data_IF_905226928115
#
_entry.id   IF_905226928115
#
_cell.length_a   1.000
_cell.length_b   1.000
_cell.length_c   1.000
_cell.angle_alpha   90.00
_cell.angle_beta   90.00
_cell.angle_gamma   90.00
#
_symmetry.space_group_name_H-M   'P 1'
#
loop_
_entity.id
_entity.type
_entity.pdbx_description
1 polymer ?
#
# COMPACT_ATOMS: atom_id res chain seq x y z
N UNK A 1 -3.32 -11.08 -29.82
CA UNK A 1 -2.08 -12.53 -29.18
C UNK A 1 -1.21 -11.98 -29.01
N UNK A 2 -0.18 -11.45 -29.68
CA UNK A 2 1.50 -10.93 -29.52
C UNK A 2 1.12 -9.49 -27.89
N UNK A 3 0.34 -9.08 -28.27
CA UNK A 3 -0.03 -7.82 -26.52
C UNK A 3 -0.81 -8.73 -25.73
N UNK A 4 -1.19 -9.55 -25.85
CA UNK A 4 -1.60 -10.28 -24.36
C UNK A 4 -0.57 -11.07 -23.90
N UNK A 5 0.09 -11.94 -24.73
CA UNK A 5 1.68 -11.97 -24.42
C UNK A 5 2.25 -11.00 -23.23
N UNK A 6 2.89 -9.83 -24.19
CA UNK A 6 3.32 -8.71 -23.25
C UNK A 6 2.34 -8.43 -22.07
N UNK A 7 1.50 -8.08 -22.09
CA UNK A 7 0.75 -7.83 -21.09
C UNK A 7 0.87 -8.50 -19.62
N UNK A 8 0.85 -9.87 -20.18
CA UNK A 8 1.12 -11.13 -18.94
C UNK A 8 2.35 -10.91 -18.32
N UNK A 9 3.32 -11.06 -19.52
CA UNK A 9 4.69 -10.36 -18.94
C UNK A 9 4.63 -8.78 -17.95
N UNK A 10 4.31 -8.01 -18.35
CA UNK A 10 4.27 -6.67 -17.95
C UNK A 10 3.93 -7.19 -16.77
N UNK A 11 2.58 -7.90 -16.28
CA UNK A 11 1.77 -8.10 -15.42
C UNK A 11 2.93 -8.94 -14.06
N UNK A 12 3.17 -9.66 -14.49
CA UNK A 12 4.32 -10.42 -13.97
C UNK A 12 5.41 -9.77 -13.27
N UNK A 13 5.94 -8.82 -14.35
CA UNK A 13 6.67 -8.10 -13.50
C UNK A 13 6.73 -7.10 -12.66
N UNK A 14 5.14 -6.40 -12.56
CA UNK A 14 4.54 -5.34 -11.97
C UNK A 14 4.48 -6.14 -10.67
N UNK A 15 4.04 -7.54 -10.60
CA UNK A 15 4.01 -8.66 -9.54
C UNK A 15 5.19 -8.92 -8.84
N UNK A 16 6.57 -9.19 -9.12
CA UNK A 16 8.20 -9.16 -9.11
C UNK A 16 8.07 -7.69 -8.32
N UNK A 17 7.71 -6.58 -8.80
CA UNK A 17 7.95 -5.56 -8.03
C UNK A 17 7.46 -5.31 -6.97
N UNK A 18 6.33 -5.66 -6.69
CA UNK A 18 5.61 -5.41 -5.30
C UNK A 18 6.33 -6.65 -4.39
N UNK A 19 6.66 -7.66 -4.73
CA UNK A 19 7.06 -8.79 -3.92
C UNK A 19 8.78 -7.75 -3.64
N UNK A 20 9.34 -7.14 -4.03
CA UNK A 20 10.34 -6.40 -3.64
C UNK A 20 9.75 -5.09 -2.99
N UNK A 21 8.93 -4.22 -3.20
CA UNK A 21 8.59 -3.22 -2.26
C UNK A 21 8.22 -3.53 -1.12
N UNK A 22 7.25 -4.71 -1.16
CA UNK A 22 7.21 -5.34 0.28
C UNK A 22 7.77 -5.74 0.78
N UNK A 23 9.41 -6.31 0.32
CA UNK A 23 10.50 -6.54 1.34
C UNK A 23 11.28 -5.66 1.93
N UNK A 24 10.82 -4.17 1.08
CA UNK A 24 11.44 -2.99 1.81
C UNK A 24 10.88 -3.13 2.87
N UNK A 25 9.32 -2.92 2.65
CA UNK A 25 8.59 -2.05 3.42
C UNK A 25 7.46 -3.44 3.71
N UNK A 26 7.27 -4.09 4.76
CA UNK A 26 6.71 -4.82 5.20
C UNK A 26 5.62 -4.91 5.50
N UNK A 27 5.06 -4.08 6.07
CA UNK A 27 4.26 -3.59 7.08
C UNK A 27 2.99 -2.43 6.30
N UNK A 28 2.88 -2.13 4.97
CA UNK A 28 2.44 -1.98 3.85
C UNK A 28 0.93 -3.24 3.33
N UNK A 29 0.13 -2.72 3.90
CA UNK A 29 -1.11 -3.27 3.48
C UNK A 29 -1.41 -3.21 2.13
N UNK A 30 -1.31 -1.85 1.43
CA UNK A 30 -1.44 -1.53 0.31
C UNK A 30 -0.70 -2.47 -0.56
N UNK A 31 0.57 -2.44 -0.36
CA UNK A 31 0.90 -3.46 -1.56
C UNK A 31 0.94 -4.80 -0.88
N UNK A 32 0.74 -5.28 0.05
CA UNK A 32 0.10 -6.60 0.02
C UNK A 32 -1.61 -7.20 -0.91
N UNK A 33 -2.46 -6.21 -0.64
CA UNK A 33 -3.46 -5.70 -1.16
C UNK A 33 -3.32 -5.86 -2.81
N UNK A 34 -2.45 -5.07 -3.20
CA UNK A 34 -2.04 -4.70 -5.03
C UNK A 34 -1.53 -5.96 -5.48
N UNK A 35 -0.26 -6.56 -4.77
CA UNK A 35 -0.01 -8.04 -5.26
C UNK A 35 -0.63 -9.33 -4.89
N UNK A 36 -2.06 -9.46 -4.05
CA UNK A 36 -2.76 -10.14 -4.01
C UNK A 36 -4.04 -10.30 -5.34
N UNK A 37 -4.19 -8.83 -5.29
CA UNK A 37 -4.93 -8.67 -6.96
C UNK A 37 -4.02 -8.11 -7.84
N UNK A 38 -2.85 -8.30 -8.39
CA UNK A 38 -2.30 -8.57 -9.47
C UNK A 38 -1.98 -10.40 -9.75
N UNK A 39 -1.56 -10.88 -8.66
CA UNK A 39 -1.69 -12.36 -8.70
C UNK A 39 -2.73 -13.22 -9.16
N UNK A 40 -4.16 -12.48 -8.94
CA UNK A 40 -5.74 -13.07 -9.31
C UNK A 40 -5.84 -12.64 -10.62
N UNK A 41 -5.46 -11.18 -10.91
CA UNK A 41 -5.77 -10.75 -12.96
C UNK A 41 -4.74 -11.85 -13.08
N UNK A 42 -3.35 -11.94 -13.30
CA UNK A 42 -2.67 -12.68 -13.92
C UNK A 42 -3.28 -14.22 -14.16
N UNK A 43 -3.72 -14.81 -13.32
CA UNK A 43 -4.07 -16.34 -13.25
C UNK A 43 -5.67 -15.89 -13.90
N UNK A 44 -6.06 -14.83 -14.09
CA UNK A 44 -7.45 -14.42 -15.01
C UNK A 44 -7.19 -14.36 -16.41
N UNK A 45 -6.03 -13.68 -16.52
CA UNK A 45 -5.33 -13.77 -18.01
C UNK A 45 -5.53 -14.72 -18.75
N UNK A 46 -4.47 -15.55 -18.04
CA UNK A 46 -4.04 -16.94 -18.48
C UNK A 46 -4.93 -17.42 -19.02
N UNK A 47 -6.20 -18.02 -17.84
CA UNK A 47 -7.69 -18.29 -18.59
C UNK A 47 -7.88 -18.31 -19.89
N UNK A 48 -8.42 -16.39 -19.47
CA UNK A 48 -8.58 -15.95 -20.86
C UNK A 48 -7.74 -16.33 -22.35
N UNK A 49 -6.34 -16.30 -22.13
CA UNK A 49 -5.36 -17.02 -23.18
C UNK A 49 -5.52 -18.34 -23.30
N UNK A 50 -5.22 -19.37 -22.31
CA UNK A 50 -6.39 -20.79 -22.94
C UNK A 50 -7.67 -20.66 -23.45
N UNK A 51 -8.55 -20.37 -23.38
CA UNK A 51 -9.74 -20.03 -24.17
C UNK A 51 -9.75 -19.69 -25.65
N UNK A 52 -8.82 -18.43 -25.73
CA UNK A 52 -8.68 -18.14 -26.71
C UNK A 52 -7.60 -19.03 -27.99
N UNK A 53 -6.53 -19.72 -26.71
CA UNK A 53 -5.91 -20.68 -27.72
C UNK A 53 -6.28 -21.63 -28.42
N UNK A 54 -7.80 -22.06 -27.56
CA UNK A 54 -8.32 -23.19 -27.82
C UNK A 54 -9.32 -22.65 -29.46
N UNK A 55 -9.98 -21.34 -29.39
CA UNK A 55 -10.65 -21.03 -29.83
C UNK A 55 -10.00 -20.73 -31.73
N UNK A 56 -8.58 -20.49 -31.44
CA UNK A 56 -7.92 -20.52 -32.92
C UNK A 56 -7.14 -21.53 -33.58
N UNK A 57 -7.58 -22.71 -33.35
CA UNK A 57 -6.63 -24.21 -33.47
C UNK A 57 -4.92 -23.88 -33.56
N UNK A 58 -4.72 -22.58 -32.60
CA UNK A 58 -2.90 -22.29 -32.88
C UNK A 58 -2.12 -23.17 -32.48
N UNK A 59 -1.14 -23.51 -33.12
CA UNK A 59 0.00 -24.49 -33.11
C UNK A 59 0.27 -23.93 -31.30
N UNK A 60 0.83 -24.92 -30.45
CA UNK A 60 0.99 -25.10 -29.20
C UNK A 60 2.51 -24.29 -28.96
N UNK A 61 3.43 -23.64 -29.71
CA UNK A 61 4.18 -23.06 -28.73
C UNK A 61 4.35 -21.81 -28.68
N UNK A 62 3.21 -21.39 -28.39
CA UNK A 62 3.35 -20.28 -27.63
C UNK A 62 2.58 -20.39 -26.46
N UNK A 63 2.33 -21.51 -25.54
CA UNK A 63 2.36 -21.78 -24.29
C UNK A 63 3.50 -22.13 -23.71
N UNK A 64 4.94 -22.01 -24.20
CA UNK A 64 6.08 -22.39 -23.34
C UNK A 64 6.59 -20.85 -22.75
N UNK A 65 5.68 -19.80 -23.41
CA UNK A 65 5.98 -18.10 -23.17
C UNK A 65 5.60 -17.64 -22.09
N UNK A 66 4.48 -17.97 -21.92
CA UNK A 66 3.16 -18.12 -19.99
C UNK A 66 3.57 -18.14 -19.69
N UNK A 67 4.35 -19.66 -19.55
CA UNK A 67 5.07 -20.49 -18.32
C UNK A 67 6.17 -19.75 -17.63
N UNK A 68 6.69 -18.94 -18.27
CA UNK A 68 8.19 -18.03 -17.96
C UNK A 68 7.39 -16.90 -17.03
N UNK A 69 6.39 -16.39 -16.99
CA UNK A 69 5.74 -15.52 -15.91
C UNK A 69 4.94 -16.35 -14.94
N UNK A 70 4.50 -17.32 -14.36
CA UNK A 70 4.95 -18.00 -13.33
C UNK A 70 5.92 -18.15 -12.77
N UNK A 71 7.26 -18.51 -13.15
CA UNK A 71 8.66 -18.39 -12.78
C UNK A 71 9.05 -17.45 -12.05
N UNK A 72 8.76 -16.27 -12.54
CA UNK A 72 8.61 -14.76 -12.35
C UNK A 72 7.92 -14.65 -10.72
N UNK A 73 6.63 -14.69 -10.46
CA UNK A 73 5.68 -14.85 -9.28
C UNK A 73 6.92 -15.31 -8.42
N UNK A 74 6.70 -16.97 -8.94
CA UNK A 74 7.32 -17.72 -7.80
C UNK A 74 8.87 -17.18 -7.32
N UNK A 75 9.76 -16.87 -8.30
CA UNK A 75 10.67 -16.35 -7.89
C UNK A 75 10.26 -14.91 -7.74
N UNK A 76 9.31 -13.73 -7.66
CA UNK A 76 9.38 -13.23 -6.41
C UNK A 76 8.75 -13.27 -5.05
N UNK A 77 8.11 -14.53 -4.75
CA UNK A 77 7.76 -14.88 -3.75
C UNK A 77 8.80 -15.58 -2.87
N UNK A 78 9.80 -16.52 -3.53
CA UNK A 78 11.06 -16.70 -3.04
C UNK A 78 11.97 -16.28 -2.17
N UNK A 79 12.05 -14.66 -2.96
CA UNK A 79 13.09 -13.42 -2.54
C UNK A 79 12.26 -12.75 -1.53
N UNK A 80 11.33 -12.30 -1.27
CA UNK A 80 10.45 -11.59 -0.72
C UNK A 80 10.36 -12.91 1.08
N UNK A 81 10.06 -14.09 0.52
CA UNK A 81 10.36 -14.54 2.11
C UNK A 81 11.79 -14.79 2.38
N UNK A 82 12.80 -14.76 1.73
CA UNK A 82 14.18 -14.88 1.87
C UNK A 82 14.67 -13.54 2.43
N UNK A 83 13.88 -11.94 2.45
CA UNK A 83 14.65 -10.65 2.41
C UNK A 83 13.87 -9.77 3.88
N UNK A 84 13.35 -10.77 4.49
CA UNK A 84 12.64 -9.98 6.02
C UNK A 84 13.99 -9.89 6.96
N UNK A 85 13.91 -8.73 7.56
CA UNK A 85 15.11 -9.16 9.00
C UNK A 85 14.06 -10.01 10.01
N UNK A 86 15.17 -10.81 10.37
CA UNK A 86 15.18 -11.77 11.31
C UNK A 86 13.88 -12.37 11.90
N UNK A 87 14.26 -13.15 13.22
CA UNK A 87 13.38 -13.63 14.25
C UNK A 87 12.46 -15.56 13.88
N UNK A 88 11.40 -14.83 12.53
CA UNK A 88 10.84 -16.37 11.77
C UNK A 88 11.36 -17.52 11.55
N UNK A 89 12.70 -17.22 10.83
CA UNK A 89 13.51 -18.27 10.55
C UNK A 89 14.73 -18.89 11.07
N UNK A 90 14.44 -18.20 12.79
CA UNK A 90 15.17 -19.00 13.84
C UNK A 90 14.17 -20.22 14.59
N UNK A 91 13.07 -19.77 14.39
CA UNK A 91 12.30 -20.89 15.27
C UNK A 91 12.52 -22.28 13.98
N UNK A 92 12.89 -22.16 12.71
CA UNK A 92 12.72 -22.77 11.39
C UNK A 92 14.54 -22.69 10.48
N UNK A 93 15.79 -22.92 11.63
CA UNK A 93 16.62 -23.14 11.45
C UNK A 93 16.69 -24.07 10.67
N UNK A 94 16.51 -25.51 10.57
CA UNK A 94 16.24 -26.85 9.89
C UNK A 94 15.88 -25.91 8.57
N UNK A 95 14.95 -25.41 8.48
CA UNK A 95 13.96 -25.31 7.26
C UNK A 95 14.89 -24.51 6.35
N UNK A 96 15.54 -23.72 6.76
CA UNK A 96 16.57 -22.93 5.77
C UNK A 96 17.46 -23.75 4.99
N UNK A 97 18.05 -24.80 5.91
CA UNK A 97 18.81 -26.01 5.11
C UNK A 97 17.28 -26.35 4.08
N UNK A 98 16.32 -26.89 4.48
CA UNK A 98 15.43 -27.44 3.38
C UNK A 98 14.66 -26.82 2.41
N UNK A 99 14.59 -25.23 2.66
CA UNK A 99 14.42 -24.08 2.04
C UNK A 99 15.18 -24.06 0.63
N UNK A 100 16.64 -23.84 0.64
CA UNK A 100 17.82 -24.47 -0.45
C UNK A 100 17.53 -25.72 -1.21
N UNK A 101 17.43 -27.08 -0.33
CA UNK A 101 17.07 -28.09 -0.83
C UNK A 101 15.77 -28.30 -1.43
N UNK A 102 14.81 -27.49 -0.99
CA UNK A 102 13.09 -27.06 -1.73
C UNK A 102 13.23 -26.71 -2.45
N UNK A 103 14.30 -24.98 -2.63
CA UNK A 103 14.19 -24.95 -3.72
C UNK A 103 14.70 -25.05 -4.62
N UNK A 104 15.84 -26.12 -4.81
CA UNK A 104 16.64 -27.30 -5.58
C UNK A 104 15.91 -28.05 -6.16
N UNK A 105 14.85 -28.73 -5.41
CA UNK A 105 13.81 -29.59 -5.67
C UNK A 105 12.73 -29.01 -6.16
N UNK A 106 12.52 -28.15 -6.14
CA UNK A 106 11.43 -26.88 -7.11
C UNK A 106 11.73 -26.86 -8.39
N UNK A 107 13.30 -26.38 -8.34
CA UNK A 107 14.09 -26.14 -9.92
C UNK A 107 13.91 -27.32 -10.70
N UNK A 108 13.90 -28.37 -10.03
CA UNK A 108 14.46 -29.44 -10.28
C UNK A 108 12.85 -30.45 -10.87
N UNK A 109 11.84 -30.19 -9.83
CA UNK A 109 10.83 -30.80 -10.43
C UNK A 109 10.52 -29.77 -11.72
N UNK A 110 10.64 -28.69 -11.46
CA UNK A 110 10.28 -27.21 -13.07
C UNK A 110 11.12 -27.57 -14.45
N UNK A 111 12.77 -28.64 -14.14
CA UNK A 111 13.08 -28.59 -15.19
C UNK A 111 12.82 -30.31 -15.45
N UNK A 112 12.63 -31.42 -14.96
CA UNK A 112 11.73 -32.43 -15.14
C UNK A 112 10.89 -32.14 -15.61
N UNK A 113 9.34 -31.37 -15.42
CA UNK A 113 8.48 -31.27 -15.83
C UNK A 113 8.59 -30.31 -16.85
N UNK A 114 9.21 -29.39 -17.76
CA UNK A 114 9.81 -29.04 -18.71
C UNK A 114 10.54 -29.86 -19.56
N UNK A 115 10.87 -31.01 -19.25
CA UNK A 115 11.94 -32.21 -20.35
C UNK A 115 10.37 -33.31 -20.53
N UNK A 116 9.66 -33.13 -19.32
CA UNK A 116 9.35 -34.99 -20.15
C UNK A 116 7.67 -34.11 -20.44
N UNK A 117 7.49 -33.44 -20.77
CA UNK A 117 5.84 -33.06 -21.27
C UNK A 117 5.45 -32.64 -22.93
N UNK A 118 6.88 -33.79 -23.65
CA UNK A 118 6.55 -34.07 -24.78
C UNK A 118 5.10 -35.11 -25.02
N UNK A 119 4.88 -35.86 -23.84
CA UNK A 119 4.04 -37.25 -24.18
C UNK A 119 2.38 -37.13 -23.78
N UNK A 120 1.95 -35.67 -22.56
CA UNK A 120 0.62 -36.30 -22.23
C UNK A 120 -0.62 -34.98 -22.08
N UNK A 121 -1.90 -34.54 -22.77
CA UNK A 121 -2.28 -33.90 -22.50
C UNK A 121 -3.58 -34.54 -21.51
N UNK A 122 -3.53 -33.87 -20.05
CA UNK A 122 -3.96 -34.61 -18.81
C UNK A 122 -4.68 -33.28 -17.92
N UNK A 123 -5.96 -33.61 -17.35
CA UNK A 123 -7.01 -32.51 -16.91
C UNK A 123 -6.32 -32.94 -15.74
N UNK A 124 -6.10 -31.83 -14.90
CA UNK A 124 -5.66 -31.45 -13.47
C UNK A 124 -4.83 -30.42 -12.80
N UNK A 125 -4.22 -29.92 -12.12
CA UNK A 125 -2.96 -28.76 -11.31
C UNK A 125 -2.36 -28.40 -12.82
N UNK A 126 -2.47 -29.19 -13.77
CA UNK A 126 -1.37 -29.31 -15.04
C UNK A 126 -1.27 -27.06 -15.55
N UNK A 127 -2.63 -26.98 -15.06
CA UNK A 127 -2.71 -25.54 -15.69
C UNK A 127 -2.22 -24.43 -15.12
N UNK A 128 -1.80 -23.13 -15.60
CA UNK A 128 -0.93 -21.78 -14.80
C UNK A 128 -2.04 -21.28 -13.80
N UNK A 129 -3.27 -21.15 -14.11
CA UNK A 129 -4.32 -20.54 -13.88
C UNK A 129 -5.02 -21.25 -12.50
N UNK A 130 -4.67 -22.54 -12.47
CA UNK A 130 -4.62 -23.34 -11.18
C UNK A 130 -3.57 -22.89 -9.88
N UNK A 131 -2.48 -22.91 -10.48
CA UNK A 131 -1.35 -22.57 -9.38
C UNK A 131 -1.52 -21.41 -8.70
N UNK A 132 -1.82 -20.62 -9.64
CA UNK A 132 -1.86 -19.06 -9.49
C UNK A 132 -3.07 -18.67 -8.47
N UNK A 133 -4.39 -19.21 -8.34
CA UNK A 133 -5.35 -18.97 -7.83
C UNK A 133 -5.40 -19.84 -6.24
N UNK A 134 -4.40 -20.73 -6.38
CA UNK A 134 -4.16 -21.50 -5.05
C UNK A 134 -3.15 -20.50 -4.24
N UNK A 135 -2.12 -20.00 -4.97
CA UNK A 135 -1.27 -18.85 -4.54
C UNK A 135 -1.98 -17.93 -4.00
N UNK A 136 -3.63 -16.93 -4.76
CA UNK A 136 -3.73 -16.02 -4.62
C UNK A 136 -5.11 -16.35 -2.99
N UNK A 137 -5.83 -17.62 -3.13
CA UNK A 137 -6.52 -18.11 -2.17
C UNK A 137 -5.17 -17.90 -0.29
N UNK A 138 -4.25 -18.67 -0.71
CA UNK A 138 -3.64 -18.41 0.40
C UNK A 138 -3.11 -17.52 0.82
N UNK A 139 -2.55 -16.12 0.22
CA UNK A 139 -2.25 -14.99 -0.08
C UNK A 139 -3.28 -14.18 0.73
N UNK A 140 -4.48 -14.57 0.31
CA UNK A 140 -5.59 -13.72 0.77
C UNK A 140 -6.02 -14.13 2.28
N UNK A 141 -5.81 -15.69 2.74
CA UNK A 141 -6.18 -16.22 4.00
C UNK A 141 -5.05 -15.27 4.93
N UNK A 142 -4.14 -14.93 4.37
CA UNK A 142 -2.77 -14.70 5.57
C UNK A 142 -2.99 -13.27 5.30
N UNK A 143 -3.65 -12.30 5.26
CA UNK A 143 -3.67 -10.78 4.43
C UNK A 143 -3.66 -9.99 6.29
N UNK A 144 -4.40 -10.52 7.03
CA UNK A 144 -4.43 -9.72 8.18
C UNK A 144 -3.80 -9.89 9.29
N UNK A 145 -2.96 -10.98 9.49
CA UNK A 145 -2.06 -11.57 10.82
C UNK A 145 -0.50 -12.23 10.41
N UNK A 146 -1.18 -13.26 9.24
CA UNK A 146 -0.02 -14.40 8.85
C UNK A 146 0.28 -14.29 7.78
N UNK A 147 0.86 -13.24 6.30
CA UNK A 147 0.83 -13.33 5.55
C UNK A 147 2.12 -13.78 4.83
N UNK A 148 3.16 -13.73 5.45
CA UNK A 148 4.34 -14.50 5.33
C UNK A 148 4.23 -15.87 5.61
N UNK A 149 3.79 -16.47 6.53
CA UNK A 149 3.51 -17.73 6.92
C UNK A 149 2.74 -18.63 5.81
N UNK A 150 1.07 -17.70 5.30
CA UNK A 150 0.39 -18.22 4.71
C UNK A 150 0.67 -18.35 3.47
N UNK A 151 1.85 -17.30 2.47
CA UNK A 151 2.61 -17.62 1.48
C UNK A 151 3.48 -18.74 1.71
N UNK A 152 4.12 -19.19 2.85
CA UNK A 152 5.14 -19.96 2.71
C UNK A 152 3.85 -21.34 2.51
N UNK A 153 2.90 -21.62 3.39
CA UNK A 153 2.08 -22.66 3.20
C UNK A 153 1.61 -23.01 1.76
N UNK A 154 1.73 -21.42 1.25
CA UNK A 154 0.87 -21.57 -0.35
C UNK A 154 1.92 -22.40 -1.05
N UNK A 155 3.15 -22.16 -1.09
CA UNK A 155 4.14 -22.40 -2.00
C UNK A 155 4.98 -23.86 -1.61
N UNK A 156 4.45 -24.50 -0.46
CA UNK A 156 5.05 -25.59 0.36
C UNK A 156 3.83 -26.56 -0.49
N UNK A 157 2.42 -26.18 -0.48
CA UNK A 157 1.60 -27.04 -0.87
C UNK A 157 1.27 -27.25 -2.33
N UNK A 158 1.66 -25.83 -3.37
CA UNK A 158 2.09 -25.76 -4.54
C UNK A 158 3.05 -27.34 -5.02
N UNK A 159 3.87 -26.99 -3.95
CA UNK A 159 5.56 -28.39 -3.95
C UNK A 159 4.90 -29.61 -4.15
N UNK A 160 4.28 -29.69 -3.22
CA UNK A 160 3.42 -31.05 -2.86
C UNK A 160 3.12 -31.81 -4.25
N UNK A 161 1.74 -30.70 -4.20
CA UNK A 161 0.79 -31.22 -5.47
C UNK A 161 1.82 -31.34 -7.14
N UNK A 162 2.14 -29.98 -7.54
CA UNK A 162 3.40 -30.70 -8.12
C UNK A 162 4.09 -31.82 -8.52
N UNK A 163 4.92 -32.73 -7.24
CA UNK A 163 5.44 -33.26 -6.99
C UNK A 163 4.76 -34.68 -7.02
N UNK A 164 3.22 -34.27 -6.35
CA UNK A 164 2.18 -35.94 -6.31
C UNK A 164 1.99 -35.88 -8.08
N UNK A 165 1.49 -34.78 -8.85
CA UNK A 165 1.28 -34.76 -10.46
C UNK A 165 2.53 -35.48 -11.40
N UNK A 166 3.76 -35.16 -10.87
CA UNK A 166 4.77 -35.95 -11.35
C UNK A 166 4.82 -37.69 -10.59
N UNK A 167 5.05 -37.83 -9.30
CA UNK A 167 3.97 -39.50 -9.33
C UNK A 167 3.04 -39.99 -9.41
N UNK A 168 2.02 -39.26 -10.24
CA UNK A 168 1.02 -39.66 -10.72
C UNK A 168 1.29 -40.25 -12.19
N UNK A 169 1.74 -39.11 -12.84
CA UNK A 169 2.09 -39.73 -14.14
C UNK A 169 3.07 -40.53 -14.43
N UNK A 170 4.01 -41.19 -13.33
CA UNK A 170 5.00 -42.60 -13.02
C UNK A 170 4.28 -43.72 -12.30
N UNK A 171 2.90 -43.43 -12.02
CA UNK A 171 2.04 -44.31 -11.33
C UNK A 171 0.89 -44.38 -11.80
N UNK A 172 0.40 -43.88 -13.57
CA UNK A 172 -1.10 -44.17 -13.32
C UNK A 172 -2.15 -43.91 -12.65
N UNK A 173 -2.05 -43.44 -11.50
CA UNK A 173 -3.25 -43.37 -10.74
C UNK A 173 -4.19 -41.98 -11.01
N UNK A 174 -5.42 -41.92 -11.06
CA UNK A 174 -6.63 -41.43 -10.92
C UNK A 174 -6.14 -40.28 -10.17
N UNK A 175 -6.45 -38.90 -10.21
CA UNK A 175 -6.14 -37.86 -9.22
C UNK A 175 -7.50 -36.81 -9.56
N UNK A 176 -7.18 -36.45 -8.02
CA UNK A 176 -8.61 -35.62 -7.27
C UNK A 176 -9.05 -34.18 -8.42
N UNK A 177 -9.65 -33.96 -9.26
CA UNK A 177 -10.25 -33.34 -10.20
C UNK A 177 -10.58 -31.52 -9.29
N UNK A 178 -10.25 -30.80 -9.57
CA UNK A 178 -10.32 -29.66 -8.96
C UNK A 178 -11.64 -28.91 -9.87
N UNK A 179 -12.07 -29.68 -10.60
CA UNK A 179 -13.14 -29.19 -11.93
C UNK A 179 -14.42 -28.40 -11.20
N UNK A 180 -14.77 -29.11 -10.12
CA UNK A 180 -15.96 -28.12 -9.32
C UNK A 180 -15.69 -26.72 -8.79
N UNK A 181 -14.64 -26.82 -8.50
CA UNK A 181 -14.57 -25.39 -7.09
C UNK A 181 -13.91 -24.52 -8.84
N UNK A 182 -13.71 -25.06 -9.72
CA UNK A 182 -13.28 -24.21 -10.75
C UNK A 182 -14.31 -23.83 -11.69
N UNK A 183 -15.46 -24.62 -11.88
CA UNK A 183 -16.77 -24.54 -12.76
C UNK A 183 -17.84 -23.75 -11.83
N UNK A 184 -17.38 -23.25 -10.13
CA UNK A 184 -17.76 -22.54 -9.27
C UNK A 184 -17.79 -20.65 -9.80
N UNK A 185 -16.28 -20.55 -9.57
CA UNK A 185 -15.34 -19.74 -10.10
C UNK A 185 -15.46 -19.37 -11.55
N UNK A 186 -15.29 -20.57 -12.65
CA UNK A 186 -15.61 -20.36 -14.15
C UNK A 186 -17.35 -19.63 -14.28
N UNK A 187 -18.32 -19.67 -13.28
CA UNK A 187 -19.38 -19.41 -13.91
C UNK A 187 -19.80 -17.77 -13.74
N UNK A 188 -18.87 -17.50 -12.94
CA UNK A 188 -18.37 -15.98 -12.71
C UNK A 188 -17.70 -15.42 -13.73
N UNK A 189 -16.97 -15.77 -14.19
CA UNK A 189 -15.75 -15.81 -15.33
C UNK A 189 -16.32 -15.75 -16.72
N UNK A 190 -17.23 -16.84 -16.78
CA UNK A 190 -18.31 -16.91 -18.15
C UNK A 190 -19.02 -16.08 -18.45
N UNK A 191 -19.41 -15.45 -17.22
CA UNK A 191 -20.16 -14.26 -17.43
C UNK A 191 -19.42 -12.83 -17.50
N UNK A 192 -18.53 -13.09 -17.10
CA UNK A 192 -17.76 -11.62 -17.66
C UNK A 192 -17.49 -11.68 -19.17
N UNK A 193 -16.99 -12.61 -19.50
CA UNK A 193 -16.33 -12.84 -20.75
C UNK A 193 -17.12 -13.15 -21.85
N UNK A 194 -18.55 -13.70 -21.28
CA UNK A 194 -20.19 -13.50 -22.23
C UNK A 194 -20.28 -11.21 -22.34
N UNK A 195 -19.95 -10.73 -21.01
CA UNK A 195 -20.44 -9.13 -21.38
C UNK A 195 -19.45 -9.13 -21.85
N UNK A 196 -18.24 -9.19 -21.77
CA UNK A 196 -17.08 -8.35 -22.41
C UNK A 196 -17.30 -9.00 -24.14
N UNK A 197 -17.57 -9.92 -24.64
CA UNK A 197 -18.28 -10.28 -25.72
C UNK A 197 -19.69 -9.51 -26.70
N UNK A 198 -20.50 -9.43 -25.66
CA UNK A 198 -21.48 -8.55 -26.27
C UNK A 198 -21.39 -6.95 -26.30
N UNK A 199 -19.73 -6.68 -25.35
CA UNK A 199 -19.55 -5.25 -25.73
C UNK A 199 -18.76 -5.12 -26.61
N UNK A 200 -17.76 -5.99 -27.17
CA UNK A 200 -16.81 -6.25 -28.06
C UNK A 200 -17.63 -6.01 -29.85
N UNK A 201 -18.75 -6.94 -29.57
CA UNK A 201 -19.58 -7.13 -30.92
C UNK A 201 -20.54 -6.10 -31.05
N UNK A 202 -21.10 -5.36 -30.29
CA UNK A 202 -21.47 -3.98 -30.12
C UNK A 202 -20.74 -2.78 -30.66
N UNK A 203 -19.73 -3.11 -30.37
CA UNK A 203 -18.80 -2.09 -31.06
C UNK A 203 -18.23 -2.23 -32.46
N UNK A 204 -18.15 -3.41 -32.65
CA UNK A 204 -17.81 -3.62 -34.15
C UNK A 204 -18.84 -3.56 -35.26
N UNK A 205 -20.22 -3.48 -34.64
CA UNK A 205 -21.43 -3.52 -35.63
C UNK A 205 -22.28 -2.16 -36.14
N UNK A 206 -21.24 -1.12 -35.36
CA UNK A 206 -21.48 0.51 -35.58
C UNK A 206 -20.51 1.32 -36.36
N UNK A 207 -20.60 1.11 -37.76
CA UNK A 207 -20.53 2.45 -38.42
C UNK A 207 -21.33 2.10 -39.43
N UNK A 208 -22.39 2.76 -39.68
CA UNK A 208 -22.69 3.76 -40.52
C UNK A 208 -23.16 4.85 -39.93
N UNK A 209 -22.72 6.22 -40.98
CA UNK A 209 -23.14 7.56 -39.97
C UNK A 209 -24.87 7.73 -39.50
N UNK A 210 -24.41 8.11 -38.64
CA UNK A 210 -26.41 8.16 -37.12
C UNK A 210 -26.03 9.52 -37.72
N UNK A 211 -27.62 10.07 -38.40
CA UNK A 211 -28.07 11.31 -38.19
C UNK A 211 -27.63 11.86 -36.41
N UNK A 212 -27.13 13.22 -36.61
CA UNK A 212 -27.07 14.08 -35.13
C UNK A 212 -28.68 14.06 -34.45
N UNK A 213 -29.08 12.90 -33.66
CA UNK A 213 -30.15 12.90 -33.00
C UNK A 213 -29.50 14.10 -31.88
N UNK A 214 -30.58 15.00 -31.42
CA UNK A 214 -30.28 15.62 -30.40
C UNK A 214 -30.26 15.03 -29.20
N UNK A 215 -29.71 14.19 -28.56
CA UNK A 215 -30.07 13.37 -27.47
C UNK A 215 -30.34 14.89 -26.20
N UNK A 216 -31.18 14.74 -25.84
CA UNK A 216 -31.85 15.85 -24.42
C UNK A 216 -31.27 15.22 -23.62
N UNK A 217 -30.03 15.67 -23.19
CA UNK A 217 -29.59 15.02 -22.01
C UNK A 217 -30.24 14.92 -20.71
N UNK A 218 -30.62 13.94 -19.57
CA UNK A 218 -31.25 13.86 -18.60
C UNK A 218 -30.81 15.34 -17.79
N UNK A 219 -31.43 16.32 -17.20
CA UNK A 219 -31.51 17.17 -16.10
C UNK A 219 -30.71 16.34 -14.84
N UNK A 220 -29.74 16.38 -14.32
CA UNK A 220 -29.13 15.60 -13.42
C UNK A 220 -30.14 16.36 -11.90
N UNK A 221 -30.38 15.60 -11.17
CA UNK A 221 -31.29 16.08 -9.79
C UNK A 221 -30.02 17.18 -8.77
N UNK A 222 -30.08 18.31 -8.35
CA UNK A 222 -30.15 18.73 -7.32
C UNK A 222 -29.78 18.22 -5.92
N UNK A 223 -29.08 18.45 -5.33
CA UNK A 223 -29.24 17.90 -3.80
C UNK A 223 -28.39 18.96 -2.68
N UNK A 224 -28.78 19.27 -2.08
CA UNK A 224 -28.08 19.89 -0.57
C UNK A 224 -27.39 19.03 0.02
N UNK A 225 -26.18 19.48 0.14
CA UNK A 225 -24.99 19.38 0.35
C UNK A 225 -24.41 19.95 1.98
N UNK A 226 -24.07 19.63 3.12
CA UNK A 226 -24.41 20.84 4.11
C UNK A 226 -22.74 20.30 4.75
N UNK A 227 -21.78 20.85 4.82
CA UNK A 227 -20.02 20.99 5.57
C UNK A 227 -20.08 21.56 6.84
N UNK A 228 -19.61 20.66 7.50
CA UNK A 228 -19.53 21.19 9.28
C UNK A 228 -17.91 20.85 9.51
N UNK A 229 -17.48 22.28 9.90
CA UNK A 229 -15.71 22.07 9.82
C UNK A 229 -15.41 22.28 11.55
N UNK A 230 -15.05 21.53 12.01
CA UNK A 230 -14.18 21.97 13.40
C UNK A 230 -12.91 21.18 13.33
N UNK A 231 -12.33 21.76 14.79
CA UNK A 231 -10.88 21.58 14.94
C UNK A 231 -10.90 20.49 15.58
N UNK A 232 -9.59 19.42 15.36
CA UNK A 232 -9.89 17.70 15.71
C UNK A 232 -10.06 17.39 17.41
N UNK A 233 -8.94 18.41 17.94
CA UNK A 233 -8.48 18.20 19.21
C UNK A 233 -9.85 18.64 20.08
N UNK A 234 -10.77 19.97 19.91
CA UNK A 234 -11.19 20.50 20.47
C UNK A 234 -13.26 20.53 20.26
N UNK A 235 -13.07 19.74 19.09
CA UNK A 235 -14.23 19.84 18.43
C UNK A 235 -14.91 21.22 18.35
N UNK A 236 -14.35 22.37 18.30
CA UNK A 236 -14.54 23.51 18.15
C UNK A 236 -15.07 23.63 17.11
N UNK A 237 -15.88 24.75 16.26
CA UNK A 237 -16.24 24.76 15.24
C UNK A 237 -15.90 26.16 14.86
N UNK A 238 -15.31 26.16 13.58
CA UNK A 238 -14.39 26.49 12.74
C UNK A 238 -14.74 27.79 12.10
N UNK A 239 -15.18 29.00 12.10
CA UNK A 239 -15.92 30.44 11.48
C UNK A 239 -14.52 30.37 10.42
N UNK A 240 -15.65 30.52 9.59
CA UNK A 240 -14.20 31.04 7.79
C UNK A 240 -13.59 30.41 7.25
N UNK A 241 -13.81 28.99 7.65
CA UNK A 241 -13.41 28.03 7.07
C UNK A 241 -13.05 28.12 5.27
N UNK A 242 -12.67 27.85 4.62
CA UNK A 242 -13.11 27.91 3.04
C UNK A 242 -13.50 26.75 2.85
N UNK A 243 -14.86 25.97 2.21
CA UNK A 243 -14.74 24.67 2.04
C UNK A 243 -15.13 25.03 0.26
N UNK A 244 -14.31 23.97 -0.62
CA UNK A 244 -14.33 24.50 -2.05
C UNK A 244 -14.61 23.09 -2.29
N UNK A 245 -15.78 22.97 -3.21
CA UNK A 245 -16.40 21.57 -3.83
C UNK A 245 -16.28 21.82 -5.73
N UNK A 246 -15.45 20.90 -6.00
CA UNK A 246 -14.84 20.54 -7.50
C UNK A 246 -15.75 19.85 -8.19
N UNK A 247 -16.69 19.87 -8.79
CA UNK A 247 -17.09 18.57 -9.87
C UNK A 247 -15.93 17.45 -10.43
N UNK A 248 -16.08 16.67 -10.53
CA UNK A 248 -14.78 15.87 -11.52
C UNK A 248 -15.39 15.65 -12.77
N UNK A 249 -16.81 15.56 -13.07
CA UNK A 249 -17.46 16.01 -13.72
C UNK A 249 -17.05 16.91 -14.99
N UNK A 250 -17.63 17.99 -13.99
CA UNK A 250 -17.65 19.34 -15.51
C UNK A 250 -16.64 20.17 -14.96
N UNK A 251 -15.51 19.98 -14.10
CA UNK A 251 -14.36 21.07 -13.53
C UNK A 251 -15.22 22.12 -12.82
N UNK A 252 -15.96 22.61 -12.73
CA UNK A 252 -16.72 23.47 -11.84
C UNK A 252 -16.49 23.42 -9.99
N UNK A 253 -16.06 24.33 -9.91
CA UNK A 253 -15.95 24.65 -8.71
C UNK A 253 -16.76 25.81 -7.91
N UNK A 254 -17.43 25.36 -6.78
CA UNK A 254 -18.47 26.29 -5.97
C UNK A 254 -17.54 26.25 -4.68
N UNK A 255 -17.78 27.77 -3.77
CA UNK A 255 -16.93 27.77 -2.81
C UNK A 255 -17.90 28.87 -1.61
N UNK A 256 -17.64 28.22 -0.36
CA UNK A 256 -18.52 28.70 0.45
C UNK A 256 -17.42 28.74 1.45
N UNK A 257 -17.93 29.74 2.84
CA UNK A 257 -17.14 30.31 3.88
C UNK A 257 -18.11 29.70 5.18
N UNK A 258 -17.60 28.76 6.23
CA UNK A 258 -18.35 28.46 7.12
C UNK A 258 -18.61 29.82 8.10
N UNK A 259 -20.13 29.46 8.62
CA UNK A 259 -20.41 30.48 9.45
C UNK A 259 -19.85 29.69 10.84
N UNK A 260 -20.86 30.81 12.04
CA UNK A 260 -20.52 30.48 13.12
C UNK A 260 -20.45 29.31 13.80
N UNK A 261 -20.93 27.93 13.33
CA UNK A 261 -21.18 27.08 13.60
C UNK A 261 -20.44 25.80 13.01
N UNK A 262 -19.50 26.64 11.82
CA UNK A 262 -18.76 25.95 11.32
C UNK A 262 -19.27 25.35 9.98
N UNK A 263 -20.84 25.96 9.34
CA UNK A 263 -21.53 24.97 8.65
C UNK A 263 -21.28 26.29 7.59
N UNK A 264 -21.15 25.43 6.45
CA UNK A 264 -21.26 25.65 4.79
C UNK A 264 -22.58 24.66 4.03
N UNK A 265 -23.46 25.29 3.30
CA UNK A 265 -24.19 24.98 2.89
C UNK A 265 -24.12 24.70 1.07
N UNK A 266 -24.29 24.03 0.75
CA UNK A 266 -24.07 23.33 -1.08
C UNK A 266 -25.54 23.40 -1.55
N UNK A 267 -25.49 23.24 -2.97
CA UNK A 267 -27.46 22.94 -4.02
C UNK A 267 -25.98 22.39 -5.24
N UNK A 268 -25.56 21.39 -4.99
CA UNK A 268 -25.04 20.64 -6.32
C UNK A 268 -25.72 19.61 -7.09
N UNK A 269 -25.36 19.62 -8.43
CA UNK A 269 -25.67 18.19 -9.02
C UNK A 269 -25.53 16.76 -8.20
N UNK A 270 -26.25 15.92 -8.57
CA UNK A 270 -25.72 14.41 -8.86
C UNK A 270 -24.51 14.17 -9.24
N UNK A 271 -23.26 13.86 -8.95
CA UNK A 271 -22.01 13.41 -8.78
C UNK A 271 -20.78 13.36 -8.02
N UNK A 272 -19.47 12.81 -8.42
CA UNK A 272 -18.42 13.04 -7.83
C UNK A 272 -17.82 13.99 -7.48
N UNK A 273 -17.73 14.92 -6.51
CA UNK A 273 -16.47 15.94 -6.05
C UNK A 273 -15.78 15.86 -5.25
N UNK A 274 -14.51 16.91 -5.46
CA UNK A 274 -13.31 16.49 -4.76
C UNK A 274 -13.22 17.75 -3.65
N UNK A 275 -13.64 17.67 -2.49
CA UNK A 275 -14.01 18.69 -1.59
C UNK A 275 -12.20 18.70 -0.89
N UNK A 276 -12.23 20.37 -0.16
CA UNK A 276 -10.55 21.27 -0.82
C UNK A 276 -11.24 21.78 0.87
N UNK A 277 -10.99 21.80 1.79
CA UNK A 277 -11.18 22.65 3.14
C UNK A 277 -9.63 23.28 3.74
N UNK A 278 -9.61 24.62 3.95
CA UNK A 278 -8.72 25.33 4.26
C UNK A 278 -9.05 26.05 5.43
N UNK A 279 -8.69 26.18 6.64
CA UNK A 279 -8.84 26.96 7.51
C UNK A 279 -7.88 27.91 8.27
N UNK A 280 -7.64 29.68 8.43
CA UNK A 280 -6.15 29.83 8.81
C UNK A 280 -5.81 29.19 10.12
N UNK A 281 -4.41 28.60 10.14
CA UNK A 281 -3.49 27.74 11.22
C UNK A 281 -3.66 26.47 11.21
N UNK A 282 -5.06 26.10 10.12
CA UNK A 282 -5.02 24.19 10.09
C UNK A 282 -3.83 23.79 9.01
N UNK A 283 -4.42 22.44 8.90
CA UNK A 283 -3.48 21.88 8.13
C UNK A 283 -4.43 21.82 6.69
N UNK A 284 -4.79 22.56 5.41
CA UNK A 284 -5.45 21.73 4.53
C UNK A 284 -5.86 20.48 4.28
N UNK A 285 -6.95 20.12 4.10
CA UNK A 285 -7.45 18.64 3.88
C UNK A 285 -8.29 18.42 2.43
N UNK A 286 -8.20 17.69 2.24
CA UNK A 286 -8.68 17.13 0.81
C UNK A 286 -9.83 16.01 0.93
N UNK A 287 -10.72 15.55 0.50
CA UNK A 287 -11.81 14.46 0.67
C UNK A 287 -12.46 14.18 -0.51
N UNK A 288 -12.96 12.87 -1.62
CA UNK A 288 -13.59 12.67 -2.18
C UNK A 288 -14.93 11.82 -2.30
N UNK A 289 -16.33 12.93 -2.53
CA UNK A 289 -17.92 12.52 -2.29
C UNK A 289 -18.38 12.74 -3.36
N UNK A 290 -19.60 11.18 -3.40
CA UNK A 290 -19.96 11.39 -4.54
C UNK A 290 -21.74 11.71 -3.49
N UNK A 291 -22.08 12.72 -4.30
CA UNK A 291 -23.45 13.63 -3.58
C UNK A 291 -24.80 13.16 -4.64
N UNK A 292 -25.54 12.05 -4.42
CA UNK A 292 -27.00 11.55 -4.64
C UNK A 292 -28.07 11.76 -3.93
N UNK A 293 -27.83 12.46 -2.72
CA UNK A 293 -29.12 12.46 -1.84
C UNK A 293 -28.67 13.78 -0.89
N UNK A 294 -29.33 14.66 -0.42
CA UNK A 294 -29.31 15.40 0.21
C UNK A 294 -28.34 15.23 1.36
N UNK A 295 -27.64 15.56 2.02
CA UNK A 295 -26.47 14.97 3.11
C UNK A 295 -25.99 15.87 3.99
N UNK A 296 -25.43 15.37 5.08
CA UNK A 296 -23.84 16.06 5.61
C UNK A 296 -22.83 15.66 6.51
N UNK A 297 -21.64 16.17 6.26
CA UNK A 297 -20.77 15.73 6.65
C UNK A 297 -20.17 17.07 7.55
N UNK A 298 -19.06 16.32 9.12
CA UNK A 298 -18.37 16.74 9.64
C UNK A 298 -17.08 16.62 9.38
N UNK A 299 -16.27 17.42 9.06
CA UNK A 299 -14.99 17.18 8.50
C UNK A 299 -13.99 17.86 9.86
N UNK A 300 -13.37 17.16 10.16
CA UNK A 300 -11.80 17.76 11.30
C UNK A 300 -10.85 17.58 10.89
N UNK A 301 -10.31 19.70 10.94
CA UNK A 301 -8.90 19.95 10.93
C UNK A 301 -8.66 19.87 11.83
N UNK A 302 -6.94 19.63 11.77
CA UNK A 302 -5.96 18.99 12.21
C UNK A 302 -4.84 20.85 12.61
N UNK A 303 -4.26 21.34 13.35
CA UNK A 303 -3.29 22.24 13.20
C UNK A 303 -2.02 21.54 12.74
N UNK A 304 -0.96 22.25 11.90
CA UNK A 304 0.24 21.77 11.65
C UNK A 304 0.82 21.35 13.11
N UNK A 305 1.61 20.57 13.08
CA UNK A 305 2.53 19.92 14.37
C UNK A 305 3.61 19.31 13.94
N UNK A 306 5.15 20.06 14.73
CA UNK A 306 6.39 19.42 14.40
C UNK A 306 7.31 19.10 15.51
N UNK A 307 7.86 18.15 15.86
CA UNK A 307 8.35 17.46 16.70
C UNK A 307 9.80 18.02 16.57
N UNK A 308 9.72 18.61 17.96
CA UNK A 308 11.68 18.84 18.03
C UNK A 308 12.82 18.25 19.44
N UNK A 309 14.36 17.80 18.84
CA UNK A 309 15.05 17.04 19.24
C UNK A 309 15.63 18.05 19.27
N UNK A 310 16.12 18.13 21.35
CA UNK A 310 17.21 19.00 21.26
C UNK A 310 18.67 18.20 21.64
N UNK A 311 19.60 18.62 21.21
CA UNK A 311 20.70 17.18 21.30
C UNK A 311 21.70 18.51 22.63
N UNK A 312 22.09 17.55 23.45
CA UNK A 312 23.10 18.15 24.46
C UNK A 312 24.46 17.57 24.41
N UNK A 313 25.18 18.16 24.18
CA UNK A 313 26.54 17.48 24.70
C UNK A 313 27.78 18.39 25.75
N UNK A 314 28.37 17.96 25.90
CA UNK A 314 29.96 18.69 26.52
C UNK A 314 30.64 19.41 25.45
N UNK A 315 30.65 20.80 25.93
CA UNK A 315 31.53 21.37 24.94
C UNK A 315 33.29 21.30 24.57
N UNK A 316 34.01 20.53 25.67
CA UNK A 316 35.20 20.30 25.34
C UNK A 316 35.16 18.77 24.50
N UNK A 317 34.66 17.81 25.05
CA UNK A 317 35.02 16.28 24.87
C UNK A 317 34.08 16.38 23.96
N UNK A 318 32.99 16.96 23.28
CA UNK A 318 31.88 16.29 22.50
C UNK A 318 31.11 15.39 22.79
N UNK A 319 30.98 14.97 23.96
CA UNK A 319 30.22 13.47 24.20
C UNK A 319 28.95 13.90 25.04
N UNK A 320 27.94 12.74 24.96
CA UNK A 320 26.60 13.60 25.24
C UNK A 320 26.39 13.75 26.66
N UNK A 321 25.67 14.31 27.06
CA UNK A 321 25.00 14.55 28.08
C UNK A 321 23.32 14.27 28.40
N UNK A 322 23.45 12.78 29.32
CA UNK A 322 22.37 12.13 29.51
C UNK A 322 21.85 12.56 31.26
N UNK A 323 20.61 12.75 31.41
CA UNK A 323 19.67 13.54 32.38
C UNK A 323 19.61 14.98 32.23
N UNK A 324 20.17 15.46 31.02
CA UNK A 324 20.07 17.01 31.44
C UNK A 324 18.45 17.49 31.25
N UNK A 325 18.22 18.41 31.89
CA UNK A 325 17.07 18.89 31.89
C UNK A 325 16.59 20.01 30.93
N UNK A 326 15.75 19.71 30.15
CA UNK A 326 15.36 20.98 28.88
C UNK A 326 14.02 21.18 29.33
N UNK A 327 14.16 22.70 29.13
CA UNK A 327 12.32 23.23 29.47
C UNK A 327 12.31 24.30 28.08
N UNK A 328 11.37 23.38 27.25
CA UNK A 328 10.67 24.47 26.14
C UNK A 328 9.68 24.95 26.23
N UNK A 329 9.88 26.71 26.48
CA UNK A 329 8.59 27.44 26.88
C UNK A 329 8.14 28.10 25.33
N UNK A 330 6.79 27.72 25.24
CA UNK A 330 5.59 28.16 24.43
C UNK A 330 4.99 29.53 24.71
N UNK A 331 4.79 30.13 24.57
CA UNK A 331 3.86 31.41 24.87
C UNK A 331 4.23 31.22 26.33
N UNK A 332 3.00 31.06 26.99
CA UNK A 332 2.76 30.82 28.48
C UNK A 332 3.22 29.47 29.13
N UNK A 333 3.49 28.68 28.09
CA UNK A 333 3.63 27.30 28.69
C UNK A 333 4.59 26.85 28.57
N UNK A 334 5.24 25.59 29.85
CA UNK A 334 6.05 25.06 29.53
C UNK A 334 6.04 23.80 29.06
N UNK A 335 7.33 22.89 28.73
CA UNK A 335 7.01 21.51 28.89
C UNK A 335 8.61 21.53 29.17
N UNK A 336 8.77 20.21 30.26
CA UNK A 336 10.38 19.45 30.78
C UNK A 336 10.56 18.44 29.80
N UNK A 337 11.32 18.23 29.47
CA UNK A 337 11.89 16.67 29.19
C UNK A 337 13.78 16.61 29.71
N UNK A 338 13.82 15.39 29.87
CA UNK A 338 15.28 15.14 30.17
C UNK A 338 15.62 14.16 29.27
N UNK A 339 17.45 14.62 28.87
CA UNK A 339 17.92 14.05 27.84
C UNK A 339 18.00 12.09 28.24
N UNK A 340 18.19 11.71 27.02
CA UNK A 340 18.10 10.39 27.17
C UNK A 340 20.02 9.68 26.98
N UNK A 341 20.58 8.46 27.19
CA UNK A 341 21.78 8.51 26.81
C UNK A 341 22.71 8.87 25.71
N UNK A 342 21.94 9.04 24.70
CA UNK A 342 22.46 9.56 23.55
C UNK A 342 22.64 11.13 23.48
N UNK A 343 21.89 11.96 24.58
CA UNK A 343 21.94 13.77 25.24
C UNK A 343 21.16 14.14 24.18
N UNK A 344 20.08 13.22 23.94
CA UNK A 344 18.90 13.78 23.48
C UNK A 344 17.59 13.43 24.23
N UNK A 345 16.56 15.37 24.14
CA UNK A 345 15.46 15.75 24.52
C UNK A 345 14.24 15.50 23.32
N UNK A 346 13.33 14.45 23.26
CA UNK A 346 12.39 14.55 22.38
C UNK A 346 11.10 15.47 23.12
N UNK A 347 10.72 16.35 22.15
CA UNK A 347 9.02 16.64 22.31
C UNK A 347 8.67 16.94 21.31
N UNK A 348 7.21 16.11 21.21
CA UNK A 348 6.20 15.99 20.30
C UNK A 348 4.93 16.88 20.65
N UNK A 349 4.40 17.07 18.89
CA UNK A 349 3.50 17.21 18.71
C UNK A 349 3.42 19.40 18.77
N UNK A 350 4.35 19.76 18.64
CA UNK A 350 4.63 21.06 18.89
C UNK A 350 3.87 22.12 17.84
N UNK A 351 3.36 22.95 18.04
CA UNK A 351 2.81 24.22 16.93
C UNK A 351 3.96 24.95 16.80
N UNK A 352 3.91 24.95 14.93
CA UNK A 352 5.24 25.72 14.36
C UNK A 352 5.04 26.91 14.87
N UNK A 353 6.19 27.45 15.95
CA UNK A 353 6.47 29.12 16.33
C UNK A 353 8.38 29.01 16.63
N UNK A 354 8.44 30.30 16.81
CA UNK A 354 9.57 30.51 17.71
C UNK A 354 9.47 30.53 18.86
N UNK A 355 10.38 29.43 19.90
CA UNK A 355 10.36 28.72 20.99
C UNK A 355 11.59 29.37 22.07
N UNK A 356 11.80 29.26 23.20
CA UNK A 356 12.36 29.25 24.09
C UNK A 356 13.10 28.22 24.38
N UNK A 357 14.14 27.63 24.49
CA UNK A 357 14.74 26.54 24.77
C UNK A 357 16.10 26.61 26.59
N UNK A 358 15.51 25.74 27.23
CA UNK A 358 16.43 26.25 28.94
C UNK A 358 17.18 24.85 29.15
N UNK A 359 18.49 25.00 28.98
CA UNK A 359 19.24 23.57 29.38
C UNK A 359 20.05 23.73 30.39
N UNK A 360 19.92 22.94 30.98
CA UNK A 360 20.47 22.45 32.45
C UNK A 360 20.93 21.44 33.11
N UNK A 361 22.43 20.69 33.26
CA UNK A 361 22.93 19.75 33.92
C UNK A 361 23.64 20.43 35.14
N UNK A 362 23.84 18.99 35.67
CA UNK A 362 24.54 19.01 37.11
C UNK A 362 25.96 18.86 36.67
N UNK A 363 26.88 19.80 37.68
CA UNK A 363 28.01 20.17 37.11
C UNK A 363 28.48 21.08 35.71
N UNK A 364 27.31 21.42 35.04
CA UNK A 364 27.70 22.16 33.73
C UNK A 364 26.86 23.99 34.06
N UNK A 365 27.38 24.86 32.99
CA UNK A 365 26.67 26.02 33.16
C UNK A 365 25.21 25.58 32.55
N UNK A 366 24.20 26.92 32.60
CA UNK A 366 22.93 26.95 32.06
C UNK A 366 22.83 27.68 30.80
N UNK A 367 22.51 27.49 29.39
CA UNK A 367 22.58 27.34 28.26
C UNK A 367 21.33 27.90 28.33
N UNK A 368 20.52 29.17 27.01
CA UNK A 368 19.44 29.28 26.73
C UNK A 368 19.69 29.67 25.28
N UNK A 369 18.89 29.44 24.41
CA UNK A 369 18.56 29.27 22.76
C UNK A 369 17.20 29.50 22.01
N UNK A 370 17.59 29.87 21.00
CA UNK A 370 15.60 29.86 20.47
C UNK A 370 15.87 29.04 19.49
N UNK A 371 14.64 28.57 19.13
CA UNK A 371 14.40 27.79 17.80
C UNK A 371 13.42 28.42 16.99
N UNK A 372 13.39 28.19 16.03
CA UNK A 372 11.77 28.66 15.00
C UNK A 372 11.35 27.28 14.57
N UNK A 373 10.70 26.62 14.74
CA UNK A 373 9.87 25.54 14.57
C UNK A 373 9.01 25.34 13.33
N UNK A 374 9.69 26.74 12.51
CA UNK A 374 9.05 26.87 11.07
C UNK A 374 9.68 26.45 10.04
N UNK A 375 11.28 26.36 10.60
CA UNK A 375 12.58 26.36 9.60
C UNK A 375 13.48 24.57 10.24
N UNK A 376 13.12 24.74 11.65
CA UNK A 376 14.50 23.46 12.18
C UNK A 376 13.18 22.82 12.92
N UNK A 377 13.73 21.59 13.36
CA UNK A 377 13.34 20.68 14.05
C UNK A 377 14.15 19.81 15.26
N UNK A 378 15.35 20.29 15.14
CA UNK A 378 16.60 20.20 15.61
C UNK A 378 17.09 21.24 16.51
N UNK A 379 18.41 21.30 17.62
CA UNK A 379 19.09 22.59 17.88
C UNK A 379 20.16 21.35 18.81
N UNK A 380 21.24 22.05 18.83
CA UNK A 380 22.21 21.79 19.46
C UNK A 380 22.69 22.57 20.69
N UNK A 381 23.00 21.92 21.73
CA UNK A 381 23.55 22.83 22.86
C UNK A 381 24.86 22.23 23.09
N UNK A 382 25.87 23.11 23.49
CA UNK A 382 27.22 22.45 23.83
C UNK A 382 27.52 22.91 25.59
N UNK A 383 27.21 22.21 26.09
CA UNK A 383 27.39 22.70 27.96
C UNK A 383 28.68 22.96 28.06
N UNK A 384 29.35 24.09 29.01
CA UNK A 384 30.76 24.01 29.75
C UNK A 384 30.54 23.63 30.57
N UNK A 385 31.75 23.25 31.39
CA UNK A 385 31.82 22.48 32.52
C UNK A 385 32.12 23.71 34.01
N UNK A 386 31.84 23.62 35.05
CA UNK A 386 31.60 24.93 35.94
C UNK A 386 33.11 24.72 36.53
N UNK A 387 33.42 23.47 36.49
CA UNK A 387 34.75 22.99 37.92
C UNK A 387 36.16 23.56 36.64
N UNK A 388 35.70 23.50 35.26
CA UNK A 388 37.24 23.84 34.46
C UNK A 388 37.75 24.93 33.98
N UNK A 389 36.65 25.84 33.73
CA UNK A 389 36.69 27.43 33.86
C UNK A 389 37.72 28.02 34.85
N UNK A 390 37.57 28.03 36.01
CA UNK A 390 38.45 28.26 37.05
C UNK A 390 40.01 28.23 36.97
N UNK A 391 40.18 27.15 36.34
CA UNK A 391 41.91 26.87 36.65
C UNK A 391 42.84 27.18 34.76
N UNK A 392 42.20 27.77 34.49
CA UNK A 392 42.52 28.75 32.86
C UNK A 392 42.67 30.32 33.51
N UNK A 393 42.09 30.50 34.52
CA UNK A 393 42.70 31.87 34.99
C UNK A 393 43.96 32.22 36.29
N UNK A 394 44.55 31.09 36.30
CA UNK A 394 45.96 31.63 37.08
C UNK A 394 46.96 31.15 36.15
#
# INVERSE_FOLDING_TARGET
>A
MKFLILLSYALALVVLGFFYLLASSPYSMIFALALISAIFINGLLDEVMGELTKLRKLKSDWYSVLRNADMLIVFGAIYYLGSGPYDFLKVYSTVKQNLFLGGAIVLGIILVNYTHRRASRGTGLDTSSERMFLLGIFAAAGYYNYFKAALFSALAALCALLYLSVLRDVWKIRGISFAPLRHAAGATYSYLAQTLRSICSAARKRSPARPKLKVKQPSLSVHNFTAVVTEAKTEAPLPNATVTLASKETGKKEVRYADASGRGDFSVPEGQYKIVIEAKGFKKEEYERFISIDSGEVFKLSRPSVDLSVVVNDAQVATPISGASVTLKIREKEQVRRTDNLGVAYFDNIEPQLCEVFVEAGGYERETGSVNLEKENIISFNLSNKNKVKNQEV
#
